data_IF_790806190328
#
_entry.id   IF_790806190328
#
_cell.length_a   1.000
_cell.length_b   1.000
_cell.length_c   1.000
_cell.angle_alpha   90.00
_cell.angle_beta   90.00
_cell.angle_gamma   90.00
#
_symmetry.space_group_name_H-M   'P 1'
#
loop_
_entity.id
_entity.type
_entity.pdbx_description
1 polymer ?
#
# COMPACT_ATOMS: atom_id res chain seq x y z
N UNK A 1 70.73 2.36 24.86
CA UNK A 1 69.45 1.43 25.67
C UNK A 1 68.58 2.61 26.07
N UNK A 2 67.46 2.47 25.64
CA UNK A 2 66.19 1.57 24.82
C UNK A 2 65.17 2.02 24.17
N UNK A 3 65.05 2.41 22.48
CA UNK A 3 64.03 1.77 22.54
C UNK A 3 63.24 2.56 21.43
N UNK A 4 63.28 3.28 20.18
CA UNK A 4 62.18 4.05 19.82
C UNK A 4 60.86 2.76 19.35
N UNK A 5 59.72 3.17 19.36
CA UNK A 5 59.29 2.22 19.21
C UNK A 5 58.02 2.93 18.29
N UNK A 6 58.31 2.99 16.93
CA UNK A 6 57.78 3.38 15.91
C UNK A 6 55.92 2.63 15.72
N UNK A 7 55.40 2.19 16.40
CA UNK A 7 54.23 1.56 15.76
C UNK A 7 53.28 2.31 15.06
N UNK A 8 53.69 1.95 13.53
CA UNK A 8 52.88 1.94 12.46
C UNK A 8 51.26 2.48 12.59
N UNK A 9 51.22 3.74 11.74
CA UNK A 9 49.70 3.88 10.86
C UNK A 9 49.43 3.06 10.77
N UNK A 10 48.05 2.86 11.13
CA UNK A 10 46.96 2.51 10.66
C UNK A 10 45.92 2.94 11.23
N UNK A 11 45.55 4.12 11.29
CA UNK A 11 44.13 4.44 11.61
C UNK A 11 43.27 3.24 11.20
N UNK A 12 42.97 2.45 11.21
CA UNK A 12 41.73 1.73 10.58
C UNK A 12 40.31 2.75 10.58
N UNK A 13 40.47 3.93 9.86
CA UNK A 13 38.90 4.60 9.40
C UNK A 13 38.55 3.53 9.06
N UNK A 14 37.07 2.75 10.06
CA UNK A 14 36.01 2.22 9.78
C UNK A 14 35.32 3.08 8.62
N UNK A 15 35.05 2.85 7.89
CA UNK A 15 34.39 4.05 6.78
C UNK A 15 33.21 3.00 6.91
N UNK A 16 32.15 3.64 8.23
CA UNK A 16 30.83 3.59 8.21
C UNK A 16 29.86 4.13 7.16
N UNK A 17 29.67 3.16 6.16
CA UNK A 17 29.22 3.63 5.16
C UNK A 17 27.69 4.28 5.48
N UNK A 18 27.78 4.44 7.20
CA UNK A 18 26.36 4.79 7.87
C UNK A 18 26.36 6.50 7.76
N UNK A 19 25.28 7.05 7.60
CA UNK A 19 25.25 8.62 7.22
C UNK A 19 25.32 9.06 8.87
N UNK A 20 25.82 9.98 8.76
CA UNK A 20 26.27 10.57 10.30
C UNK A 20 25.28 11.80 10.30
N UNK A 21 24.50 12.59 11.31
CA UNK A 21 23.75 12.28 12.39
C UNK A 21 23.01 10.49 11.49
N UNK A 22 22.53 9.77 11.96
CA UNK A 22 21.54 8.73 11.48
C UNK A 22 19.99 9.19 11.50
N UNK A 23 20.08 9.40 10.28
CA UNK A 23 18.47 9.77 10.16
C UNK A 23 17.38 9.47 9.72
N UNK A 24 16.59 8.96 10.30
CA UNK A 24 15.81 7.54 9.99
C UNK A 24 15.17 7.95 8.40
N UNK A 25 15.22 9.18 7.96
CA UNK A 25 14.59 9.73 6.42
C UNK A 25 15.65 8.81 5.50
N UNK A 26 16.79 9.33 5.71
CA UNK A 26 18.13 8.48 4.35
C UNK A 26 17.35 7.48 3.93
N UNK A 27 18.19 7.07 2.98
CA UNK A 27 18.59 5.54 2.60
C UNK A 27 19.88 5.87 2.09
N UNK A 28 20.53 6.62 1.56
CA UNK A 28 22.03 6.66 1.07
C UNK A 28 22.42 8.77 1.34
N UNK A 29 23.90 8.07 1.77
CA UNK A 29 24.54 9.92 1.76
C UNK A 29 25.75 9.36 0.48
N UNK A 30 26.39 10.70 0.27
CA UNK A 30 27.46 11.03 -0.72
C UNK A 30 28.84 10.53 -0.40
N UNK A 31 29.60 9.92 -1.34
CA UNK A 31 30.62 9.17 -0.95
C UNK A 31 31.46 10.49 -0.33
N UNK A 32 31.66 11.58 -1.53
CA UNK A 32 32.44 12.75 -0.62
C UNK A 32 31.83 13.33 0.53
N UNK A 33 31.07 13.40 1.33
CA UNK A 33 30.43 14.07 2.36
C UNK A 33 29.27 13.18 2.89
N UNK A 34 29.36 12.19 4.52
CA UNK A 34 28.81 12.01 4.92
C UNK A 34 27.81 12.16 5.63
N UNK A 35 27.71 13.19 5.98
CA UNK A 35 26.50 14.61 6.23
C UNK A 35 25.50 14.92 4.65
N UNK A 36 25.81 14.67 3.45
CA UNK A 36 25.16 14.76 2.55
C UNK A 36 24.75 13.81 1.93
N UNK A 37 23.16 14.11 1.87
CA UNK A 37 21.94 12.81 1.84
C UNK A 37 22.05 13.05 -0.20
N UNK A 38 21.64 11.42 -0.55
CA UNK A 38 22.06 10.93 -2.69
C UNK A 38 20.26 10.31 -2.48
N UNK A 39 20.09 9.50 -1.65
CA UNK A 39 18.27 9.23 -1.38
C UNK A 39 17.88 9.03 -0.43
N UNK A 40 16.41 10.03 -0.38
CA UNK A 40 15.34 9.50 0.34
C UNK A 40 14.57 8.76 0.64
N UNK A 41 14.18 8.69 1.76
CA UNK A 41 13.09 7.55 1.89
C UNK A 41 11.70 7.82 1.09
N UNK A 42 10.63 6.90 1.06
CA UNK A 42 9.62 7.64 0.37
C UNK A 42 8.96 8.89 1.77
N UNK A 43 7.99 9.59 1.16
CA UNK A 43 7.76 11.16 1.77
C UNK A 43 8.47 11.88 2.05
N UNK A 44 9.79 11.82 1.66
CA UNK A 44 10.56 12.53 1.39
C UNK A 44 11.27 12.83 0.12
N UNK A 45 11.73 14.40 0.04
CA UNK A 45 12.91 14.69 -1.20
C UNK A 45 14.08 15.27 -0.71
N UNK A 46 14.77 15.19 -1.45
CA UNK A 46 16.11 15.89 -1.31
C UNK A 46 16.35 17.47 -1.39
N UNK A 47 16.84 18.02 -0.69
CA UNK A 47 16.84 19.55 -0.37
C UNK A 47 17.98 20.21 -0.25
N UNK A 48 18.91 20.59 -0.74
CA UNK A 48 20.26 21.32 0.00
C UNK A 48 21.12 20.20 0.56
N UNK A 49 20.97 18.83 0.08
CA UNK A 49 21.68 18.07 0.68
C UNK A 49 21.22 17.34 1.84
N UNK A 50 19.79 17.62 1.97
CA UNK A 50 19.15 17.12 3.46
C UNK A 50 17.55 16.48 2.67
N UNK A 51 17.03 15.97 3.11
CA UNK A 51 15.93 15.19 3.10
C UNK A 51 14.37 15.99 3.68
N UNK A 52 13.82 16.38 3.21
CA UNK A 52 13.02 17.33 3.34
C UNK A 52 11.44 16.35 3.36
N UNK A 53 10.42 16.74 4.39
CA UNK A 53 9.19 16.11 3.98
C UNK A 53 8.69 16.61 2.93
N UNK A 54 7.87 15.60 2.02
CA UNK A 54 6.83 16.10 0.90
C UNK A 54 6.08 16.48 1.89
N UNK A 55 5.03 17.17 0.67
CA UNK A 55 3.34 17.93 0.99
C UNK A 55 2.45 16.82 1.53
N UNK A 56 1.92 17.11 2.58
CA UNK A 56 0.37 16.42 2.72
C UNK A 56 -0.26 15.05 2.44
N UNK A 57 -0.15 14.02 2.65
CA UNK A 57 -1.18 12.95 1.70
C UNK A 57 0.00 12.87 0.80
N UNK A 58 1.18 13.50 0.39
CA UNK A 58 1.58 12.52 -0.69
C UNK A 58 2.94 11.65 -0.04
N UNK A 59 3.43 10.46 -0.92
CA UNK A 59 4.11 9.57 -0.81
C UNK A 59 5.42 9.77 -1.69
N UNK A 60 5.73 10.15 -2.86
CA UNK A 60 6.77 10.62 -3.42
C UNK A 60 6.64 12.06 -3.95
N UNK A 61 7.30 12.48 -3.55
CA UNK A 61 7.51 14.12 -4.58
C UNK A 61 8.69 14.54 -5.12
N UNK A 62 8.67 15.13 -5.64
CA UNK A 62 10.18 16.43 -6.43
C UNK A 62 10.89 17.35 -5.20
N UNK A 63 9.66 17.98 -5.15
CA UNK A 63 9.55 18.90 -4.41
C UNK A 63 8.73 19.08 -3.53
N UNK A 64 8.41 20.32 -2.54
CA UNK A 64 7.71 20.74 -1.80
C UNK A 64 5.80 20.90 -2.49
N UNK A 65 6.31 21.33 -3.35
CA UNK A 65 5.13 21.42 -4.28
C UNK A 65 4.29 20.32 -5.17
N UNK A 66 5.25 19.62 -5.57
CA UNK A 66 5.12 18.74 -7.19
C UNK A 66 5.07 16.74 -6.00
N UNK A 67 3.87 16.86 -6.05
CA UNK A 67 3.83 15.12 -5.72
C UNK A 67 3.25 14.49 -7.25
N UNK A 68 3.86 13.66 -6.94
CA UNK A 68 3.82 12.73 -8.34
C UNK A 68 3.20 11.02 -8.08
N UNK A 69 3.29 10.09 -6.57
CA UNK A 69 2.34 9.24 -5.93
C UNK A 69 1.77 9.70 -5.05
N UNK A 70 0.86 9.27 -4.47
CA UNK A 70 -0.01 10.01 -3.35
C UNK A 70 -0.29 8.68 -2.11
N UNK A 71 -0.65 8.56 -1.12
CA UNK A 71 -0.43 7.92 -0.06
C UNK A 71 -1.99 7.11 0.23
N UNK A 72 -1.98 5.78 0.30
CA UNK A 72 -3.49 5.59 0.59
C UNK A 72 -4.39 6.42 1.23
N UNK A 73 -5.75 6.36 0.58
CA UNK A 73 -6.57 7.42 1.15
C UNK A 73 -6.59 9.25 0.21
N UNK A 74 -5.61 8.83 -0.61
CA UNK A 74 -5.38 10.32 -1.43
C UNK A 74 -5.43 9.71 -2.98
N UNK A 75 -5.96 11.00 -3.59
CA UNK A 75 -5.39 10.77 -5.13
C UNK A 75 -4.67 12.04 -5.59
N UNK A 76 -4.33 12.08 -6.73
CA UNK A 76 -3.36 12.65 -7.33
C UNK A 76 -4.14 13.92 -8.27
N UNK A 77 -3.77 15.00 -8.07
CA UNK A 77 -4.79 16.13 -8.89
C UNK A 77 -3.70 17.34 -8.68
N UNK A 78 -3.35 17.83 -9.95
CA UNK A 78 -2.06 19.09 -10.24
C UNK A 78 -1.17 19.29 -9.50
N UNK A 79 -0.66 18.03 -9.42
CA UNK A 79 0.51 17.28 -8.37
C UNK A 79 0.65 17.75 -6.91
N UNK A 80 -0.89 17.73 -6.44
CA UNK A 80 -1.05 17.80 -5.02
C UNK A 80 -2.04 16.30 -4.64
N UNK A 81 -2.05 16.11 -3.25
CA UNK A 81 -2.89 14.52 -3.20
C UNK A 81 -4.11 15.27 -2.43
N UNK A 82 -5.08 14.95 -2.88
CA UNK A 82 -6.65 15.26 -2.41
C UNK A 82 -7.05 14.10 -1.44
N UNK A 83 -7.76 14.07 -0.55
CA UNK A 83 -8.31 13.23 0.12
C UNK A 83 -9.19 12.73 -1.02
N UNK A 84 -9.95 11.37 -0.49
CA UNK A 84 -10.96 10.87 -0.95
C UNK A 84 -12.02 10.81 0.14
N UNK A 85 -13.22 10.76 -0.77
CA UNK A 85 -14.64 11.17 -0.55
C UNK A 85 -14.16 9.96 1.26
N UNK A 86 -15.37 10.18 2.11
CA UNK A 86 -15.51 9.86 2.95
C UNK A 86 -15.59 7.83 3.07
N UNK A 87 -15.22 7.21 3.96
CA UNK A 87 -15.43 5.74 4.14
C UNK A 87 -14.38 4.98 2.84
N UNK A 88 -13.98 6.09 1.58
CA UNK A 88 -13.05 5.52 0.54
C UNK A 88 -11.89 5.30 1.05
N UNK A 89 -11.30 4.41 0.58
CA UNK A 89 -10.19 3.67 1.12
C UNK A 89 -8.35 4.06 -0.01
N UNK A 90 -9.13 3.96 -1.34
CA UNK A 90 -8.63 4.20 -2.81
C UNK A 90 -9.76 4.99 -3.44
N UNK A 91 -9.27 5.91 -4.50
CA UNK A 91 -9.50 6.96 -5.08
C UNK A 91 -9.09 7.39 -6.10
N UNK A 92 -9.83 7.71 -7.56
CA UNK A 92 -9.16 8.13 -8.40
C UNK A 92 -9.28 9.66 -8.72
N UNK A 93 -10.21 10.14 -7.78
CA UNK A 93 -11.06 11.53 -7.62
C UNK A 93 -12.20 11.77 -6.71
N UNK A 94 -12.52 12.92 -6.11
CA UNK A 94 -13.55 13.06 -5.16
C UNK A 94 -14.21 11.97 -5.53
N UNK A 95 -15.16 11.92 -6.29
CA UNK A 95 -16.49 10.92 -6.46
C UNK A 95 -16.16 9.53 -7.61
N UNK A 96 -14.89 9.31 -7.53
CA UNK A 96 -14.62 8.11 -7.50
C UNK A 96 -13.77 6.96 -7.41
N UNK A 97 -14.43 6.95 -5.76
CA UNK A 97 -14.08 5.71 -5.01
C UNK A 97 -13.76 4.16 -5.79
N UNK A 98 -12.45 3.81 -5.52
CA UNK A 98 -12.49 2.20 -6.21
C UNK A 98 -11.70 1.18 -5.32
N UNK A 99 -12.28 1.99 -3.68
CA UNK A 99 -12.47 0.64 -2.79
C UNK A 99 -12.75 0.96 -1.28
N UNK A 100 -13.61 1.24 -0.34
CA UNK A 100 -13.74 1.47 0.29
C UNK A 100 -13.41 0.97 1.64
N UNK A 101 -13.28 1.41 2.34
CA UNK A 101 -12.61 0.99 4.07
C UNK A 101 -13.64 -0.35 4.31
N UNK A 102 -12.82 -0.93 5.59
CA UNK A 102 -14.24 -2.39 6.00
C UNK A 102 -15.54 -1.84 6.60
N UNK A 103 -16.51 -2.54 6.17
CA UNK A 103 -17.98 -2.27 6.43
C UNK A 103 -18.51 -1.61 5.09
N UNK A 104 -17.96 -1.13 4.12
CA UNK A 104 -18.76 -0.08 3.11
C UNK A 104 -18.29 -1.26 1.41
N UNK A 105 -19.22 -1.33 0.81
CA UNK A 105 -19.18 -1.30 -0.66
C UNK A 105 -18.79 -0.01 -1.44
N UNK A 106 -18.51 -0.27 -2.95
CA UNK A 106 -18.62 0.58 -3.80
C UNK A 106 -19.95 1.01 -4.52
N UNK A 107 -20.54 1.62 -4.33
CA UNK A 107 -21.81 2.11 -5.69
C UNK A 107 -21.51 3.12 -5.83
N UNK A 108 -21.58 3.44 -7.28
CA UNK A 108 -22.09 5.02 -8.12
C UNK A 108 -20.22 5.73 -8.07
N UNK A 109 -19.23 5.12 -7.27
CA UNK A 109 -18.03 5.69 -7.03
C UNK A 109 -17.99 6.54 -5.67
N UNK A 110 -19.18 5.93 -4.83
CA UNK A 110 -19.38 6.66 -3.77
C UNK A 110 -18.98 4.80 -2.55
N UNK A 111 -19.08 5.10 -1.49
CA UNK A 111 -19.06 4.09 -0.33
C UNK A 111 -20.52 4.17 0.38
N UNK A 112 -21.09 2.74 0.51
CA UNK A 112 -22.19 2.65 0.64
C UNK A 112 -22.37 1.69 1.76
N UNK A 113 -22.64 1.97 2.95
CA UNK A 113 -22.26 0.80 4.10
C UNK A 113 -23.44 -0.76 3.83
N UNK A 114 -22.20 -1.50 4.37
CA UNK A 114 -23.06 -2.96 4.30
C UNK A 114 -23.87 -3.35 5.11
N UNK A 115 -24.81 -3.73 5.16
CA UNK A 115 -26.14 -4.84 5.97
C UNK A 115 -25.84 -6.27 6.12
N UNK A 116 -26.09 -6.91 7.26
CA UNK A 116 -26.50 -8.16 7.32
C UNK A 116 -27.48 -8.38 6.18
N UNK A 117 -27.03 -9.88 6.20
CA UNK A 117 -27.62 -10.57 5.14
C UNK A 117 -29.07 -11.25 5.45
N UNK A 118 -30.39 -11.75 4.72
CA UNK A 118 -31.41 -12.54 5.59
C UNK A 118 -30.62 -13.96 5.08
N UNK A 119 -30.92 -15.26 6.26
CA UNK A 119 -30.34 -16.41 6.34
C UNK A 119 -30.69 -17.23 5.19
N UNK A 120 -31.73 -17.44 4.58
CA UNK A 120 -32.28 -17.80 3.35
C UNK A 120 -30.91 -17.25 2.12
N UNK A 121 -30.02 -16.10 2.03
CA UNK A 121 -29.21 -15.97 1.16
C UNK A 121 -27.73 -17.27 1.00
N UNK A 122 -27.85 -17.90 0.60
CA UNK A 122 -26.93 -19.19 0.66
C UNK A 122 -25.47 -18.45 0.16
N UNK A 123 -24.65 -18.01 0.51
CA UNK A 123 -23.14 -17.86 0.48
C UNK A 123 -22.93 -16.62 0.39
N UNK A 124 -23.91 -15.82 1.09
CA UNK A 124 -23.62 -14.13 0.97
C UNK A 124 -23.09 -14.26 2.36
N UNK A 125 -22.20 -13.06 2.38
CA UNK A 125 -21.71 -12.78 3.83
C UNK A 125 -22.39 -11.36 4.24
N UNK A 126 -22.25 -10.34 3.18
CA UNK A 126 -22.83 -8.85 3.38
C UNK A 126 -23.74 -8.40 2.06
N UNK A 127 -24.36 -7.92 2.60
CA UNK A 127 -25.47 -7.31 1.68
C UNK A 127 -25.87 -5.64 1.30
N UNK A 128 -26.61 -5.28 0.52
CA UNK A 128 -26.81 -3.88 0.86
C UNK A 128 -28.07 -3.92 1.92
N UNK A 129 -28.40 -2.79 2.00
CA UNK A 129 -29.80 -2.66 2.71
C UNK A 129 -31.06 -3.15 2.56
N UNK A 130 -31.26 -3.68 2.04
CA UNK A 130 -32.17 -4.43 0.97
C UNK A 130 -32.48 -6.04 1.53
N UNK A 131 -30.80 -6.22 2.29
CA UNK A 131 -30.77 -7.73 2.39
C UNK A 131 -30.98 -9.08 2.20
N UNK A 132 -31.20 -8.30 0.36
CA UNK A 132 -31.40 -9.31 -0.99
C UNK A 132 -30.13 -9.08 -2.27
N UNK A 133 -29.83 -7.83 -1.61
CA UNK A 133 -28.73 -8.07 -3.01
C UNK A 133 -27.27 -8.37 -2.52
N UNK A 134 -26.50 -9.45 -2.47
CA UNK A 134 -25.09 -9.48 -2.38
C UNK A 134 -23.90 -8.31 -2.12
N UNK A 135 -23.24 -8.30 -1.92
CA UNK A 135 -22.28 -7.44 -2.23
C UNK A 135 -20.65 -7.91 -2.22
N UNK A 136 -20.78 -8.89 -1.00
CA UNK A 136 -19.71 -9.63 -0.73
C UNK A 136 -19.98 -11.25 -0.12
N UNK A 137 -19.43 -12.74 -0.35
CA UNK A 137 -19.35 -13.64 -0.51
C UNK A 137 -18.73 -14.01 0.86
N UNK A 138 -19.37 -15.22 1.53
CA UNK A 138 -18.27 -16.60 2.28
C UNK A 138 -17.39 -17.37 1.75
N UNK A 139 -16.17 -17.13 2.54
CA UNK A 139 -15.03 -18.51 1.81
C UNK A 139 -15.88 -19.70 1.04
N UNK A 140 -15.28 -20.49 -0.36
CA UNK A 140 -15.88 -21.37 -1.38
C UNK A 140 -16.48 -20.31 -1.99
N UNK A 141 -17.00 -19.13 -1.92
CA UNK A 141 -18.19 -18.67 -3.00
C UNK A 141 -17.55 -17.84 -3.66
N UNK A 142 -18.11 -17.24 -5.14
CA UNK A 142 -17.32 -15.76 -5.86
C UNK A 142 -18.63 -15.31 -5.82
N UNK A 143 -18.80 -13.57 -5.84
CA UNK A 143 -19.41 -12.67 -6.56
C UNK A 143 -19.65 -13.29 -8.07
N UNK A 144 -20.67 -13.42 -8.52
CA UNK A 144 -21.74 -13.48 -9.90
C UNK A 144 -22.78 -12.38 -9.42
N UNK A 145 -22.32 -10.76 -9.90
CA UNK A 145 -23.45 -10.04 -9.91
C UNK A 145 -24.25 -9.71 -9.00
N UNK A 146 -25.29 -10.03 -8.16
CA UNK A 146 -25.74 -9.67 -7.23
C UNK A 146 -25.60 -10.97 -5.86
N UNK A 147 -25.36 -11.90 -6.37
CA UNK A 147 -25.59 -13.63 -5.82
C UNK A 147 -24.22 -14.66 -5.96
N UNK A 148 -23.90 -15.15 -4.67
CA UNK A 148 -22.55 -15.74 -4.33
C UNK A 148 -22.92 -17.24 -5.21
N UNK A 149 -22.37 -17.46 -5.90
CA UNK A 149 -21.73 -18.91 -6.06
C UNK A 149 -20.94 -19.23 -5.84
N UNK A 150 -20.74 -20.71 -5.15
CA UNK A 150 -19.84 -21.32 -5.18
C UNK A 150 -18.70 -21.64 -5.93
N UNK A 151 -17.44 -21.77 -5.77
CA UNK A 151 -16.63 -22.13 -5.79
C UNK A 151 -16.08 -23.51 -6.31
N UNK A 152 -15.36 -23.64 -7.57
CA UNK A 152 -15.12 -25.26 -7.73
C UNK A 152 -14.52 -25.99 -7.21
N UNK A 153 -14.59 -27.32 -6.98
CA UNK A 153 -14.00 -28.16 -5.70
C UNK A 153 -12.83 -28.00 -5.35
N UNK A 154 -12.18 -27.81 -6.30
CA UNK A 154 -10.69 -27.76 -6.04
C UNK A 154 -10.17 -26.64 -5.56
N UNK A 155 -10.57 -25.43 -5.19
CA UNK A 155 -10.19 -23.97 -4.83
C UNK A 155 -10.91 -23.87 -3.63
N UNK A 156 -10.29 -23.58 -2.75
CA UNK A 156 -10.88 -22.38 -1.39
C UNK A 156 -11.33 -21.42 -1.65
N UNK A 157 -10.80 -20.17 -2.27
CA UNK A 157 -10.53 -18.96 -3.03
C UNK A 157 -11.35 -18.99 -4.96
N UNK A 158 -12.16 -18.48 -5.20
CA UNK A 158 -12.21 -18.31 -6.04
C UNK A 158 -12.89 -16.97 -6.51
N UNK A 159 -12.36 -16.47 -8.32
CA UNK A 159 -12.38 -15.23 -8.35
C UNK A 159 -13.75 -15.20 -9.60
N UNK A 160 -14.03 -16.60 -9.88
CA UNK A 160 -14.90 -17.00 -10.96
C UNK A 160 -15.53 -18.21 -10.94
N UNK A 161 -16.27 -18.74 -11.44
CA UNK A 161 -16.38 -20.32 -11.42
C UNK A 161 -15.20 -21.21 -12.24
N UNK A 162 -13.94 -20.32 -12.74
CA UNK A 162 -13.05 -21.46 -13.31
C UNK A 162 -11.66 -20.75 -13.09
N UNK A 163 -12.00 -19.38 -11.92
CA UNK A 163 -10.52 -19.07 -11.88
C UNK A 163 -10.30 -18.87 -10.14
N UNK A 164 -9.21 -19.65 -9.97
CA UNK A 164 -8.95 -20.26 -8.57
C UNK A 164 -7.70 -18.74 -8.08
N UNK A 165 -8.30 -18.42 -6.98
CA UNK A 165 -6.66 -17.57 -6.08
C UNK A 165 -6.54 -17.65 -5.11
N UNK A 166 -6.95 -19.03 -4.58
CA UNK A 166 -6.48 -20.29 -3.60
C UNK A 166 -6.93 -21.51 -3.67
N UNK A 167 -5.69 -22.79 -3.83
CA UNK A 167 -5.76 -23.73 -3.86
C UNK A 167 -6.72 -24.48 -2.68
N UNK A 168 -7.46 -25.79 -2.58
CA UNK A 168 -7.98 -26.35 -1.60
C UNK A 168 -6.55 -27.71 -1.63
N UNK A 169 -6.48 -28.25 -0.49
CA UNK A 169 -5.23 -28.71 0.15
C UNK A 169 -5.11 -30.24 -0.83
N UNK A 170 -3.70 -30.31 -1.44
CA UNK A 170 -3.58 -30.96 -2.18
C UNK A 170 -3.34 -30.26 -4.02
N UNK A 171 -3.98 -29.26 -4.43
CA UNK A 171 -3.96 -28.50 -5.28
C UNK A 171 -3.25 -27.73 -5.42
N UNK A 172 -2.60 -26.98 -6.79
CA UNK A 172 -1.56 -25.96 -7.19
C UNK A 172 -2.51 -25.13 -7.91
N UNK A 173 -1.97 -23.46 -7.99
CA UNK A 173 -2.63 -22.87 -9.02
C UNK A 173 -1.77 -22.78 -10.49
N UNK A 174 -2.11 -23.39 -11.33
CA UNK A 174 -1.37 -23.40 -12.51
C UNK A 174 -1.82 -21.86 -13.65
N UNK A 175 -0.48 -20.91 -13.03
CA UNK A 175 -0.65 -20.12 -13.96
C UNK A 175 -0.14 -19.76 -14.74
N UNK A 176 -0.75 -19.46 -16.43
CA UNK A 176 -0.33 -19.21 -17.56
C UNK A 176 -0.14 -17.91 -17.76
#
# INVERSE_FOLDING_TARGET
MRTLIFLSFTIFTAFSNDCKPPQDYCLTCTTDDPQKYKNCKPEYFLKEGKCTSCSAGCSICTDITTCTVCKNGYYLEENNCKLCSNNCDKCTGATACTSCKTGYYVEGGTCTQEAECKDSLTGCLKCKNDQKTCVSCKAGFYLEGSKCTVCKTECKECSSATTCTSCSDGYYLNGN
#
